data_IF_675311302191
#
_entry.id   IF_675311302191
#
_cell.length_a   1.000
_cell.length_b   1.000
_cell.length_c   1.000
_cell.angle_alpha   90.00
_cell.angle_beta   90.00
_cell.angle_gamma   90.00
#
_symmetry.space_group_name_H-M   'P 1'
#
loop_
_entity.id
_entity.type
_entity.pdbx_description
1 polymer ?
#
# COMPACT_ATOMS: atom_id res chain seq x y z
N UNK A 1 9.59 19.48 7.00
CA UNK A 1 9.96 20.02 5.74
C UNK A 1 11.07 19.00 6.16
N UNK A 2 11.60 17.48 4.82
CA UNK A 2 12.12 16.35 4.65
C UNK A 2 13.37 16.72 4.87
N UNK A 3 14.02 16.53 5.52
CA UNK A 3 15.61 16.48 6.09
C UNK A 3 16.49 15.97 4.56
N UNK A 4 17.65 16.56 4.61
CA UNK A 4 18.91 16.03 3.49
C UNK A 4 19.67 15.58 4.47
N UNK A 5 20.41 14.56 3.90
CA UNK A 5 19.67 13.61 2.10
C UNK A 5 17.58 12.89 3.01
N UNK A 6 17.23 12.70 1.81
CA UNK A 6 15.92 12.02 2.21
C UNK A 6 16.04 10.62 2.49
N UNK A 7 15.29 10.13 3.24
CA UNK A 7 15.78 8.83 3.54
C UNK A 7 14.55 8.10 2.19
N UNK A 8 16.01 6.96 2.09
CA UNK A 8 15.20 6.26 0.18
C UNK A 8 14.19 4.85 0.88
N UNK A 9 13.15 5.47 -0.10
CA UNK A 9 11.77 4.36 0.23
C UNK A 9 12.08 3.21 -0.52
N UNK A 10 12.11 2.36 -0.46
CA UNK A 10 10.75 0.94 -1.65
C UNK A 10 9.73 0.56 -1.21
N UNK A 11 9.27 1.03 -1.69
CA UNK A 11 7.74 0.78 -2.19
C UNK A 11 7.68 -0.55 -3.38
N UNK A 12 7.21 -1.65 -2.76
CA UNK A 12 7.30 -2.38 -3.36
C UNK A 12 6.03 -3.77 -3.50
N UNK A 13 5.47 -4.51 -5.19
CA UNK A 13 4.20 -4.99 -5.08
C UNK A 13 3.66 -4.85 -6.71
N UNK A 14 2.12 -4.73 -6.70
CA UNK A 14 1.51 -4.26 -8.15
C UNK A 14 1.83 -3.13 -8.53
N UNK A 15 1.54 -3.03 -10.05
CA UNK A 15 0.96 -1.84 -10.70
C UNK A 15 0.61 -2.61 -11.79
N UNK A 16 -1.52 -2.39 -11.94
CA UNK A 16 -2.21 -3.13 -12.94
C UNK A 16 -2.60 -1.88 -13.39
N UNK A 17 -3.92 -2.16 -14.06
CA UNK A 17 -4.80 -1.44 -14.74
C UNK A 17 -6.36 -2.36 -14.31
N UNK A 18 -7.24 -1.61 -13.79
CA UNK A 18 -8.06 -1.24 -13.48
C UNK A 18 -8.99 -0.80 -14.94
N UNK A 19 -9.81 -2.10 -15.47
CA UNK A 19 -10.82 -1.64 -16.26
C UNK A 19 -12.30 -1.47 -15.67
N UNK A 20 -12.71 -0.36 -15.97
CA UNK A 20 -14.20 -0.05 -14.86
C UNK A 20 -15.15 -0.56 -15.74
N UNK A 21 -15.89 -1.38 -16.20
CA UNK A 21 -17.01 -1.31 -16.85
C UNK A 21 -18.77 -0.78 -16.40
N UNK A 22 -19.13 0.10 -17.17
CA UNK A 22 -20.23 1.19 -16.78
C UNK A 22 -21.27 0.67 -17.42
N UNK A 23 -22.31 0.58 -16.67
CA UNK A 23 -23.39 0.10 -17.26
C UNK A 23 -24.59 0.16 -18.82
N UNK A 24 -23.64 1.52 -19.41
CA UNK A 24 -23.65 1.77 -21.10
C UNK A 24 -22.78 0.81 -21.89
N UNK A 25 -22.22 0.18 -20.99
CA UNK A 25 -20.68 -0.66 -21.89
C UNK A 25 -19.84 0.08 -22.19
N UNK A 26 -19.59 1.07 -21.43
CA UNK A 26 -18.12 1.86 -21.53
C UNK A 26 -17.12 0.99 -20.76
N UNK A 27 -16.15 1.09 -21.38
CA UNK A 27 -14.73 0.52 -20.94
C UNK A 27 -13.65 1.67 -20.22
N UNK A 28 -13.84 1.76 -19.26
CA UNK A 28 -12.36 2.97 -18.50
C UNK A 28 -11.44 2.54 -18.13
N UNK A 29 -9.92 2.50 -18.77
CA UNK A 29 -8.69 2.68 -17.85
C UNK A 29 -8.45 3.05 -16.69
N UNK A 30 -8.07 2.84 -15.60
CA UNK A 30 -7.51 3.35 -14.60
C UNK A 30 -6.11 2.54 -13.86
N UNK A 31 -5.56 3.33 -13.96
CA UNK A 31 -4.02 3.26 -13.04
C UNK A 31 -4.33 2.65 -11.99
N UNK A 32 -4.18 1.66 -11.04
CA UNK A 32 -4.03 0.73 -10.32
C UNK A 32 -2.90 -0.11 -9.84
N UNK A 33 -3.33 -0.40 -8.13
CA UNK A 33 -2.76 -1.48 -7.05
C UNK A 33 -2.16 -0.95 -6.39
N UNK A 34 -2.26 -1.49 -5.13
CA UNK A 34 -2.29 -0.66 -3.75
C UNK A 34 -0.60 -0.23 -3.49
N UNK A 35 0.66 -1.05 -4.22
CA UNK A 35 1.63 -0.74 -3.65
C UNK A 35 2.06 0.76 -4.84
N UNK A 36 1.75 0.41 -5.78
CA UNK A 36 1.90 1.56 -6.81
C UNK A 36 0.77 3.06 -6.56
N UNK A 37 0.20 2.91 -6.37
CA UNK A 37 -1.03 4.15 -5.37
C UNK A 37 -0.13 4.40 -4.22
N UNK A 38 0.27 4.01 -3.07
CA UNK A 38 1.20 4.51 -2.44
C UNK A 38 2.35 4.56 -2.64
N UNK A 39 2.62 4.27 -3.79
CA UNK A 39 3.96 5.03 -4.18
C UNK A 39 4.19 6.50 -4.81
N UNK A 40 2.76 6.43 -5.88
CA UNK A 40 2.54 8.11 -5.93
C UNK A 40 2.13 8.89 -4.58
N UNK A 41 1.44 8.04 -3.43
CA UNK A 41 1.18 9.31 -2.33
C UNK A 41 2.26 9.57 -2.02
N UNK A 42 3.25 8.69 -1.35
CA UNK A 42 4.67 9.39 -0.87
C UNK A 42 5.41 10.27 -1.53
N UNK A 43 5.16 10.04 -3.06
CA UNK A 43 6.38 10.83 -4.13
C UNK A 43 5.59 12.46 -3.79
N UNK A 44 4.09 12.05 -3.77
CA UNK A 44 3.61 13.85 -4.30
C UNK A 44 3.63 14.36 -2.67
N UNK A 45 3.88 13.83 -2.06
CA UNK A 45 4.22 14.83 -0.36
C UNK A 45 5.78 14.49 -0.46
N UNK A 46 6.50 14.44 -1.23
CA UNK A 46 7.96 15.18 -1.60
C UNK A 46 8.55 13.95 -0.65
N UNK A 47 8.46 12.61 -0.65
CA UNK A 47 9.61 11.63 -0.18
C UNK A 47 10.34 10.65 -1.36
N UNK A 48 11.05 10.79 -1.19
CA UNK A 48 12.13 9.66 -2.36
C UNK A 48 11.90 8.66 -2.17
N UNK A 49 11.44 8.13 -3.21
CA UNK A 49 10.17 6.64 -3.14
C UNK A 49 10.85 6.13 -4.60
N UNK A 50 10.94 4.32 -4.84
CA UNK A 50 11.50 3.98 -5.82
C UNK A 50 10.70 2.56 -5.82
N UNK A 51 9.74 2.31 -6.95
CA UNK A 51 9.03 1.80 -7.28
C UNK A 51 9.24 0.04 -7.62
N UNK A 52 9.65 -0.47 -6.61
CA UNK A 52 9.65 -2.30 -7.19
C UNK A 52 8.53 -2.89 -7.28
N UNK A 53 8.78 -3.42 -8.82
CA UNK A 53 7.65 -4.45 -9.48
C UNK A 53 7.65 -4.42 -10.74
N UNK A 54 6.76 -5.09 -11.56
CA UNK A 54 7.54 -5.50 -12.85
C UNK A 54 6.24 -4.07 -13.97
N UNK A 55 6.94 -3.73 -14.84
CA UNK A 55 6.38 -3.09 -15.77
C UNK A 55 6.38 -3.02 -17.50
N UNK A 56 5.81 -3.58 -17.79
CA UNK A 56 5.34 -4.21 -19.43
C UNK A 56 5.75 -2.82 -20.18
N UNK A 57 6.35 -2.96 -21.82
CA UNK A 57 6.63 -2.58 -22.41
C UNK A 57 4.98 -2.58 -23.23
N UNK A 58 4.35 -2.67 -23.11
CA UNK A 58 2.79 -2.44 -23.70
C UNK A 58 2.34 -1.05 -23.45
N UNK A 59 1.37 -0.63 -24.43
CA UNK A 59 0.53 0.91 -23.92
C UNK A 59 0.41 1.09 -22.48
N UNK A 60 -0.33 0.28 -21.66
CA UNK A 60 -0.45 0.46 -20.29
C UNK A 60 0.75 0.59 -19.24
N UNK A 61 1.56 -0.58 -19.84
CA UNK A 61 2.56 -0.09 -18.49
C UNK A 61 3.64 1.09 -18.89
N UNK A 62 3.84 1.90 -20.17
CA UNK A 62 3.92 2.62 -20.80
C UNK A 62 3.24 4.24 -19.76
N UNK A 63 1.98 3.84 -19.41
CA UNK A 63 0.96 4.44 -18.73
C UNK A 63 1.09 4.28 -17.67
N UNK A 64 1.35 3.57 -16.88
CA UNK A 64 1.58 3.27 -15.41
C UNK A 64 3.28 3.90 -15.43
N UNK A 65 4.07 3.75 -15.87
CA UNK A 65 5.11 4.36 -15.78
C UNK A 65 5.43 5.69 -16.10
N UNK A 66 4.47 6.17 -17.10
CA UNK A 66 4.40 8.21 -17.02
C UNK A 66 3.91 8.57 -15.85
N UNK A 67 3.01 7.76 -15.22
CA UNK A 67 2.05 8.44 -14.09
C UNK A 67 3.09 8.53 -12.88
N UNK A 68 3.69 7.48 -12.72
CA UNK A 68 4.84 7.17 -11.74
C UNK A 68 6.22 8.95 -11.79
N UNK A 69 6.36 8.45 -13.28
CA UNK A 69 7.24 9.58 -13.35
C UNK A 69 6.85 11.24 -12.99
N UNK A 70 5.33 11.48 -13.20
CA UNK A 70 4.58 12.62 -13.29
C UNK A 70 4.96 13.00 -12.14
N UNK A 71 4.46 11.50 -10.82
CA UNK A 71 4.45 12.36 -9.52
C UNK A 71 5.86 12.50 -8.62
N UNK A 72 6.82 11.79 -9.74
CA UNK A 72 8.16 11.96 -8.98
C UNK A 72 8.69 10.71 -7.95
N UNK A 73 7.95 9.37 -8.97
CA UNK A 73 8.76 7.88 -8.03
C UNK A 73 9.89 7.79 -9.00
N UNK A 74 10.52 7.33 -8.58
CA UNK A 74 12.20 6.44 -9.28
C UNK A 74 11.30 5.00 -9.52
N UNK A 75 11.75 5.19 -10.94
CA UNK A 75 11.36 3.59 -11.57
C UNK A 75 12.84 2.50 -11.69
N UNK A 76 13.67 2.83 -11.54
CA UNK A 76 15.21 2.24 -11.37
C UNK A 76 15.31 0.85 -10.66
N UNK A 77 14.28 0.92 -10.04
CA UNK A 77 14.17 -0.93 -9.10
C UNK A 77 13.01 -2.14 -9.69
N UNK A 78 12.28 -0.92 -11.32
CA UNK A 78 11.10 -1.52 -11.86
C UNK A 78 11.78 -2.32 -12.62
N UNK A 79 11.28 -3.86 -12.95
CA UNK A 79 11.65 -5.00 -14.20
C UNK A 79 10.68 -4.49 -15.30
N UNK A 80 11.67 -4.23 -15.81
CA UNK A 80 10.67 -4.09 -17.53
C UNK A 80 10.68 -5.37 -18.13
N UNK A 81 9.10 -5.66 -18.90
CA UNK A 81 9.28 -6.94 -18.96
C UNK A 81 8.38 -7.21 -20.47
N UNK A 82 8.34 -7.73 -21.71
CA UNK A 82 7.51 -8.03 -22.51
C UNK A 82 6.08 -8.83 -22.36
N UNK A 83 6.17 -9.53 -20.76
CA UNK A 83 4.38 -9.44 -20.39
C UNK A 83 3.62 -8.84 -20.46
N UNK A 84 2.50 -9.12 -20.57
CA UNK A 84 1.28 -7.99 -20.97
C UNK A 84 1.13 -7.53 -19.56
N UNK A 85 0.82 -6.50 -19.51
CA UNK A 85 -0.09 -5.58 -18.13
C UNK A 85 -0.98 -6.17 -18.00
N UNK A 86 -0.65 -6.44 -16.44
CA UNK A 86 -1.93 -7.41 -15.54
C UNK A 86 -2.92 -6.36 -15.37
N UNK A 87 -4.39 -6.97 -15.69
CA UNK A 87 -5.65 -6.39 -15.71
C UNK A 87 -6.61 -7.07 -14.88
N UNK A 88 -7.54 -5.67 -14.22
CA UNK A 88 -8.45 -6.14 -13.48
C UNK A 88 -9.79 -5.46 -13.97
N UNK A 89 -10.80 -6.71 -14.31
CA UNK A 89 -12.11 -6.07 -14.67
C UNK A 89 -12.97 -5.79 -13.37
N UNK A 90 -13.55 -4.94 -13.45
CA UNK A 90 -14.80 -4.06 -12.67
C UNK A 90 -15.99 -3.82 -13.25
N UNK A 91 -16.77 -4.80 -12.82
CA UNK A 91 -17.79 -4.71 -13.51
C UNK A 91 -19.15 -4.05 -12.55
N UNK A 92 -20.11 -2.85 -12.49
CA UNK A 92 -20.51 -2.75 -11.51
C UNK A 92 -21.99 -2.88 -11.88
N UNK A 93 -22.64 -3.93 -11.19
CA UNK A 93 -23.99 -4.30 -11.43
C UNK A 93 -25.21 -3.15 -11.26
N UNK A 94 -26.21 -3.68 -11.15
CA UNK A 94 -27.78 -2.54 -10.94
C UNK A 94 -27.17 -2.15 -9.56
N UNK A 95 -26.34 -2.33 -8.30
CA UNK A 95 -27.28 -2.35 -7.32
C UNK A 95 -25.87 -1.52 -7.23
N UNK A 96 -25.10 -1.02 -7.79
CA UNK A 96 -23.64 -0.41 -7.66
C UNK A 96 -22.46 -1.15 -7.41
N UNK A 97 -22.56 -2.48 -7.27
CA UNK A 97 -22.18 -3.27 -6.56
C UNK A 97 -20.67 -3.79 -7.64
N UNK A 98 -19.01 -3.68 -7.42
CA UNK A 98 -18.20 -4.14 -7.68
C UNK A 98 -18.24 -5.53 -8.19
N UNK A 99 -18.03 -6.20 -9.39
CA UNK A 99 -17.85 -7.65 -9.13
C UNK A 99 -16.07 -7.88 -10.00
N UNK A 100 -14.94 -8.55 -9.55
CA UNK A 100 -13.53 -8.49 -10.46
C UNK A 100 -13.53 -9.93 -10.61
N UNK A 101 -13.28 -9.37 -11.51
CA UNK A 101 -12.68 -10.23 -12.95
C UNK A 101 -10.65 -10.48 -13.51
N UNK A 102 -10.38 -11.55 -12.69
CA UNK A 102 -8.43 -11.21 -12.80
C UNK A 102 -8.07 -11.77 -13.61
N UNK A 103 -7.38 -10.77 -14.52
CA UNK A 103 -6.40 -11.27 -15.92
C UNK A 103 -5.42 -11.59 -15.29
N UNK A 104 -4.67 -12.14 -14.47
CA UNK A 104 -3.08 -12.34 -14.07
C UNK A 104 -2.42 -13.31 -14.76
N UNK A 105 -2.83 -14.47 -15.05
CA UNK A 105 -2.03 -15.34 -15.46
C UNK A 105 -0.66 -14.93 -16.68
N UNK A 106 0.56 -14.63 -16.38
CA UNK A 106 1.60 -14.85 -17.61
C UNK A 106 1.53 -12.98 -17.42
N UNK A 107 1.01 -12.52 -16.56
CA UNK A 107 1.39 -11.35 -16.76
C UNK A 107 1.89 -10.40 -15.88
N UNK A 108 2.05 -8.88 -15.60
CA UNK A 108 3.57 -8.19 -14.65
C UNK A 108 3.45 -9.00 -13.78
N UNK A 109 2.63 -8.74 -12.78
CA UNK A 109 2.13 -8.94 -11.10
C UNK A 109 2.47 -10.07 -10.83
N UNK A 110 2.71 -11.28 -11.36
CA UNK A 110 3.11 -12.45 -10.18
C UNK A 110 4.97 -12.48 -10.97
N UNK A 111 4.99 -11.84 -11.85
CA UNK A 111 5.98 -12.26 -11.95
C UNK A 111 7.47 -11.82 -11.71
N UNK A 112 7.38 -11.25 -10.58
CA UNK A 112 8.42 -10.59 -10.17
C UNK A 112 9.85 -11.85 -9.38
N UNK A 113 10.95 -11.69 -9.99
CA UNK A 113 11.36 -12.97 -9.50
C UNK A 113 12.76 -12.55 -8.33
N UNK A 114 12.92 -12.96 -7.54
CA UNK A 114 13.82 -12.88 -6.22
C UNK A 114 15.39 -12.46 -6.36
N UNK A 115 15.90 -12.79 -7.40
CA UNK A 115 16.68 -12.18 -7.50
C UNK A 115 16.54 -10.60 -7.95
N UNK A 116 15.79 -10.26 -8.60
CA UNK A 116 15.09 -8.86 -8.91
C UNK A 116 14.94 -7.98 -7.28
N UNK A 117 14.10 -8.83 -6.72
CA UNK A 117 13.55 -8.41 -5.66
C UNK A 117 14.97 -8.04 -4.72
N UNK A 118 15.92 -8.51 -4.47
CA UNK A 118 16.98 -8.38 -3.53
C UNK A 118 18.19 -7.80 -3.87
N UNK A 119 17.35 -7.31 -5.19
CA UNK A 119 18.55 -6.07 -5.88
C UNK A 119 17.99 -4.96 -4.96
N UNK A 120 16.82 -4.80 -4.82
CA UNK A 120 16.48 -3.51 -3.74
C UNK A 120 17.08 -3.39 -2.33
N UNK A 121 17.24 -4.30 -1.45
CA UNK A 121 17.92 -4.84 -0.72
C UNK A 121 19.22 -4.20 -0.15
N UNK A 122 20.17 -3.83 -1.49
CA UNK A 122 21.40 -3.23 -1.69
C UNK A 122 21.29 -1.88 -2.44
N UNK A 123 22.19 -1.11 -2.37
CA UNK A 123 22.09 -0.51 -0.84
C UNK A 123 20.62 -0.89 0.02
N UNK A 124 20.47 -1.07 1.27
CA UNK A 124 19.86 -1.56 2.11
C UNK A 124 18.67 0.05 2.27
N UNK A 125 17.05 0.76 1.71
CA UNK A 125 16.48 1.04 2.28
C UNK A 125 16.06 1.06 3.37
N UNK A 126 16.04 3.11 3.72
CA UNK A 126 15.41 3.94 5.36
C UNK A 126 14.31 3.05 5.57
N UNK A 127 13.10 2.63 4.54
CA UNK A 127 12.03 2.15 4.67
C UNK A 127 11.94 1.09 4.02
N UNK A 128 10.89 0.15 3.82
CA UNK A 128 10.34 -0.77 2.64
C UNK A 128 8.48 -0.74 3.00
N UNK A 129 8.26 -0.62 2.00
CA UNK A 129 6.41 -0.87 2.25
C UNK A 129 6.35 -2.20 1.13
N UNK A 130 5.65 -3.17 1.97
CA UNK A 130 4.75 -4.16 1.13
C UNK A 130 3.29 -4.85 1.25
N UNK A 131 2.78 -5.44 0.17
CA UNK A 131 1.59 -5.55 0.34
C UNK A 131 0.52 -5.94 -0.83
N UNK A 132 -1.00 -6.27 -0.33
CA UNK A 132 -1.44 -6.46 -1.64
C UNK A 132 -1.13 -7.75 -2.13
N UNK A 133 -1.48 -7.65 -3.81
CA UNK A 133 -1.40 -8.67 -4.63
C UNK A 133 0.35 -8.71 -4.57
N UNK A 134 1.13 -8.35 -4.13
CA UNK A 134 2.31 -8.74 -3.61
C UNK A 134 3.09 -9.76 -2.81
N UNK A 135 1.70 -9.68 -2.04
CA UNK A 135 2.23 -11.23 -0.96
C UNK A 135 1.39 -11.76 -1.46
N UNK A 136 -0.07 -12.03 -1.90
CA UNK A 136 -0.90 -12.84 -2.72
C UNK A 136 -0.51 -13.63 -3.51
N UNK A 137 0.15 -13.60 -4.82
CA UNK A 137 0.64 -13.78 -5.87
C UNK A 137 2.39 -14.66 -6.02
N UNK A 138 2.01 -15.83 -6.28
CA UNK A 138 3.50 -16.21 -7.00
C UNK A 138 4.00 -16.13 -8.65
N UNK A 139 5.27 -16.07 -7.94
CA UNK A 139 6.54 -16.34 -7.30
C UNK A 139 6.56 -14.64 -6.87
N UNK A 140 6.01 -13.44 -7.14
CA UNK A 140 6.12 -12.48 -6.22
C UNK A 140 6.23 -12.10 -4.58
N UNK A 141 5.01 -13.24 -4.49
CA UNK A 141 4.78 -12.89 -3.29
C UNK A 141 6.43 -13.77 -2.30
N UNK A 142 6.25 -14.96 -2.42
CA UNK A 142 7.64 -15.04 -2.28
C UNK A 142 8.68 -14.58 -2.07
N UNK A 143 9.06 -13.73 -3.43
CA UNK A 143 10.44 -12.48 -3.83
C UNK A 143 9.77 -11.79 -2.66
N UNK A 144 8.98 -11.18 -2.26
CA UNK A 144 8.89 -9.86 -1.45
C UNK A 144 9.09 -10.39 0.33
N UNK A 145 8.42 -11.27 0.55
CA UNK A 145 8.74 -12.33 1.64
C UNK A 145 10.11 -12.43 2.36
N UNK A 146 10.65 -12.85 0.87
CA UNK A 146 12.61 -12.60 1.08
C UNK A 146 13.37 -11.59 1.40
N UNK A 147 12.67 -10.63 0.48
CA UNK A 147 13.80 -9.32 0.63
C UNK A 147 13.45 -8.48 2.69
N UNK A 148 12.17 -8.67 2.34
CA UNK A 148 11.40 -8.28 3.94
C UNK A 148 12.16 -9.33 5.20
N UNK A 149 12.52 -10.48 4.85
CA UNK A 149 13.98 -11.27 5.74
C UNK A 149 15.24 -11.06 5.40
N UNK A 150 15.54 -9.95 4.29
CA UNK A 150 16.82 -9.69 4.64
C UNK A 150 17.24 -8.39 4.63
N UNK A 151 16.48 -7.28 4.65
CA UNK A 151 16.66 -5.86 4.66
C UNK A 151 16.86 -5.94 6.56
N UNK A 152 17.98 -5.62 7.13
CA UNK A 152 18.40 -5.30 8.33
C UNK A 152 17.52 -4.43 8.75
N UNK A 153 17.58 -4.60 10.16
CA UNK A 153 16.68 -4.51 11.33
C UNK A 153 16.69 -2.52 11.35
N UNK A 154 17.42 -1.97 10.91
CA UNK A 154 17.44 -0.89 10.62
C UNK A 154 16.39 -0.06 9.73
N UNK A 155 15.93 -0.77 8.79
CA UNK A 155 14.86 -0.52 7.85
C UNK A 155 13.68 -1.07 8.45
N UNK A 156 12.82 0.45 7.86
CA UNK A 156 11.49 0.93 8.68
C UNK A 156 10.91 -0.06 7.87
N UNK A 157 10.19 -1.27 8.28
CA UNK A 157 9.06 -2.37 7.43
C UNK A 157 7.83 -1.86 7.74
N UNK A 158 6.72 -1.38 6.27
CA UNK A 158 5.41 -1.35 6.73
C UNK A 158 4.61 -2.07 5.76
N UNK A 159 3.98 -3.00 6.12
CA UNK A 159 2.87 -3.97 5.65
C UNK A 159 1.67 -3.76 5.27
N UNK A 160 0.68 -3.87 4.35
CA UNK A 160 -0.50 -3.61 4.15
C UNK A 160 -0.94 -4.86 3.46
N UNK A 161 -1.77 -5.97 4.14
CA UNK A 161 -2.20 -6.78 3.80
C UNK A 161 -3.52 -6.66 2.77
N UNK A 162 -4.11 -5.79 2.70
CA UNK A 162 -4.94 -5.53 1.78
C UNK A 162 -5.71 -6.58 1.13
N UNK A 163 -6.28 -7.13 1.65
CA UNK A 163 -6.16 -8.82 1.21
C UNK A 163 -7.46 -8.80 -0.05
N UNK A 164 -7.29 -9.64 -0.75
CA UNK A 164 -7.93 -9.68 -2.18
C UNK A 164 -8.18 -11.39 -1.85
N UNK A 165 -9.74 -11.84 -1.01
CA UNK A 165 -9.94 -13.45 -0.81
C UNK A 165 -9.73 -13.85 -2.96
N UNK A 166 -10.89 -13.19 -3.43
CA UNK A 166 -10.67 -13.51 -4.91
C UNK A 166 -9.93 -13.61 -5.84
N UNK A 167 -8.01 -13.07 -5.44
CA UNK A 167 -7.38 -12.99 -5.84
C UNK A 167 -6.09 -14.04 -5.33
N UNK A 168 -6.43 -14.83 -4.44
CA UNK A 168 -5.79 -15.18 -3.39
C UNK A 168 -5.80 -17.16 -3.59
N UNK A 169 -5.03 -17.61 -4.63
CA UNK A 169 -5.28 -19.29 -4.76
C UNK A 169 -5.15 -20.22 -3.57
N UNK A 170 -4.29 -19.78 -2.70
CA UNK A 170 -4.13 -20.90 -1.19
C UNK A 170 -4.23 -19.90 -0.33
N UNK A 171 -5.24 -19.75 0.52
CA UNK A 171 -5.20 -19.25 1.84
C UNK A 171 -4.55 -19.28 2.74
N UNK A 172 -4.43 -20.79 3.02
CA UNK A 172 -2.87 -21.41 4.14
C UNK A 172 -1.63 -20.84 4.22
N UNK A 173 -1.49 -21.08 2.33
CA UNK A 173 0.07 -20.54 2.02
C UNK A 173 0.27 -19.08 2.46
N UNK A 174 -0.68 -17.99 1.70
CA UNK A 174 -1.08 -17.18 2.21
C UNK A 174 -0.92 -16.23 3.72
N UNK A 175 -1.60 -16.73 4.80
CA UNK A 175 -1.77 -16.79 5.92
C UNK A 175 -0.19 -17.20 6.04
N UNK A 176 0.14 -18.35 6.14
CA UNK A 176 1.64 -18.73 6.65
C UNK A 176 2.88 -17.74 5.90
N UNK A 177 2.64 -17.47 5.00
CA UNK A 177 3.56 -15.96 4.69
C UNK A 177 3.66 -14.58 5.35
N UNK A 178 2.00 -14.20 5.84
CA UNK A 178 1.70 -13.32 6.23
C UNK A 178 1.84 -13.13 7.61
N UNK A 179 2.02 -14.33 8.34
CA UNK A 179 2.95 -14.59 10.09
C UNK A 179 4.43 -14.11 9.60
N UNK A 180 4.74 -14.47 8.64
CA UNK A 180 6.49 -14.03 8.63
C UNK A 180 6.89 -13.00 8.40
N UNK A 181 5.97 -12.31 7.38
CA UNK A 181 6.18 -10.89 6.67
C UNK A 181 5.88 -10.14 8.13
N UNK A 182 4.42 -10.15 8.53
CA UNK A 182 4.20 -9.52 10.03
C UNK A 182 5.20 -9.33 11.27
N UNK A 183 5.88 -10.30 11.45
CA UNK A 183 6.56 -10.39 12.36
C UNK A 183 7.45 -9.72 12.58
N UNK A 184 8.30 -8.65 11.16
CA UNK A 184 9.24 -8.03 10.79
C UNK A 184 8.84 -7.14 10.72
N UNK A 185 7.56 -6.84 10.80
CA UNK A 185 7.03 -5.44 10.15
C UNK A 185 7.04 -3.87 11.54
N UNK A 186 7.38 -2.72 11.59
CA UNK A 186 7.27 -1.60 12.52
C UNK A 186 5.97 -1.59 12.68
N UNK A 187 5.04 -1.67 11.02
CA UNK A 187 3.60 -0.90 11.17
C UNK A 187 2.91 -2.21 10.07
N UNK A 188 1.60 -2.15 10.64
CA UNK A 188 0.70 -3.15 10.26
C UNK A 188 -0.36 -2.12 9.90
N UNK A 189 -1.00 -1.50 8.35
CA UNK A 189 -2.06 -1.13 7.95
C UNK A 189 -2.95 -2.14 7.40
N UNK A 190 -4.31 -2.02 7.64
CA UNK A 190 -5.43 -2.91 7.48
C UNK A 190 -6.86 -1.97 7.11
N UNK A 191 -7.88 -2.76 6.74
CA UNK A 191 -8.90 -2.32 6.81
C UNK A 191 -9.28 -3.54 7.62
N UNK A 192 -10.72 -3.22 8.54
CA UNK A 192 -11.40 -3.97 9.61
C UNK A 192 -11.79 -5.42 8.73
N UNK A 193 -12.06 -5.30 7.59
CA UNK A 193 -12.21 -6.80 6.79
C UNK A 193 -10.87 -7.49 6.42
N UNK A 194 -9.92 -6.51 6.32
CA UNK A 194 -8.61 -7.31 5.99
C UNK A 194 -7.98 -8.09 6.79
N UNK A 195 -8.10 -7.45 8.31
CA UNK A 195 -8.08 -8.10 9.65
C UNK A 195 -8.83 -9.27 9.95
N UNK A 196 -10.48 -9.31 9.59
CA UNK A 196 -11.54 -10.30 9.83
C UNK A 196 -10.90 -11.63 8.72
N UNK A 197 -10.32 -11.11 7.52
CA UNK A 197 -10.01 -12.51 6.34
C UNK A 197 -8.40 -12.89 6.90
N UNK A 198 -8.02 -12.23 7.10
CA UNK A 198 -6.39 -12.66 7.84
C UNK A 198 -6.82 -13.73 9.41
N UNK A 199 -8.12 -13.18 9.94
CA UNK A 199 -8.07 -14.15 11.01
C UNK A 199 -7.36 -14.62 12.04
N UNK A 200 -6.50 -14.04 12.46
CA UNK A 200 -5.26 -13.48 13.15
C UNK A 200 -5.97 -13.78 15.06
N UNK A 201 -7.25 -12.88 14.95
CA UNK A 201 -8.17 -12.99 16.26
C UNK A 201 -9.64 -12.72 16.10
N UNK A 202 -10.60 -12.72 16.89
CA UNK A 202 -12.11 -12.62 16.56
C UNK A 202 -12.23 -11.39 16.37
N UNK A 203 -11.77 -10.47 16.78
CA UNK A 203 -12.03 -9.18 16.11
C UNK A 203 -10.85 -8.08 15.42
N UNK A 204 -10.79 -7.26 14.89
CA UNK A 204 -9.64 -6.15 14.34
C UNK A 204 -8.73 -5.41 15.71
N UNK A 205 -9.89 -4.92 16.17
CA UNK A 205 -9.11 -4.45 17.49
C UNK A 205 -8.24 -5.47 18.43
N UNK A 206 -8.78 -6.98 18.14
CA UNK A 206 -8.16 -8.08 18.99
C UNK A 206 -6.86 -8.57 18.22
N UNK A 207 -7.41 -8.56 17.08
CA UNK A 207 -5.36 -8.76 16.08
C UNK A 207 -4.70 -7.92 16.14
N UNK A 208 -5.12 -6.07 16.37
CA UNK A 208 -4.52 -5.31 16.24
C UNK A 208 -3.50 -5.46 17.66
N UNK A 209 -4.08 -5.77 19.00
CA UNK A 209 -3.62 -5.93 20.16
C UNK A 209 -2.31 -7.42 19.95
N UNK A 210 -2.62 -8.21 19.26
CA UNK A 210 -2.05 -9.85 19.42
C UNK A 210 -1.12 -8.68 18.16
N UNK A 211 -1.55 -8.14 17.63
CA UNK A 211 0.20 -8.23 16.95
C UNK A 211 1.74 -7.13 17.19
N UNK A 212 0.78 -6.23 18.14
CA UNK A 212 1.75 -5.74 19.33
C UNK A 212 2.38 -6.64 19.92
N UNK A 213 1.88 -7.27 21.46
CA UNK A 213 2.06 -8.54 21.86
C UNK A 213 3.15 -9.32 20.86
N UNK A 214 3.08 -9.20 19.70
CA UNK A 214 4.60 -10.21 19.01
C UNK A 214 5.07 -9.14 18.46
N UNK A 215 5.13 -7.91 18.77
CA UNK A 215 6.63 -7.02 18.81
C UNK A 215 6.23 -5.54 17.91
N UNK A 216 4.55 -5.61 16.79
CA UNK A 216 5.09 -4.96 15.66
C UNK A 216 4.99 -3.71 16.89
N UNK A 217 5.27 -2.50 16.15
CA UNK A 217 5.01 -0.95 16.73
C UNK A 217 4.17 -0.43 17.04
N UNK A 218 3.44 -0.39 15.52
CA UNK A 218 2.09 0.02 15.69
C UNK A 218 1.01 -0.23 14.47
N UNK A 219 -0.57 -0.53 15.01
CA UNK A 219 -1.42 -1.19 13.89
C UNK A 219 -2.61 -0.27 13.52
N UNK A 220 -2.58 -0.17 12.50
CA UNK A 220 -3.61 1.16 11.78
C UNK A 220 -4.69 0.34 11.19
N UNK A 221 -5.75 0.53 11.82
CA UNK A 221 -7.31 -0.09 11.47
C UNK A 221 -8.24 0.98 10.74
N UNK A 222 -8.61 0.54 9.40
CA UNK A 222 -9.73 1.80 8.60
C UNK A 222 -10.55 1.29 8.22
N UNK A 223 -11.92 1.60 8.89
CA UNK A 223 -13.40 1.80 8.48
C UNK A 223 -13.76 2.67 7.74
N UNK A 224 -13.68 2.51 6.46
CA UNK A 224 -14.00 3.26 5.38
C UNK A 224 -14.09 4.38 5.74
N UNK A 225 -15.13 5.03 5.66
CA UNK A 225 -15.94 6.54 5.71
C UNK A 225 -15.83 7.19 7.15
N UNK A 226 -16.15 5.97 8.40
CA UNK A 226 -16.15 6.24 10.07
C UNK A 226 -14.77 7.11 10.39
N UNK A 227 -13.78 5.99 10.33
CA UNK A 227 -13.03 6.01 11.49
C UNK A 227 -11.76 5.46 11.13
N UNK A 228 -10.64 5.72 11.58
CA UNK A 228 -9.14 5.21 11.81
C UNK A 228 -8.58 4.74 13.01
N UNK A 229 -8.49 3.64 13.41
CA UNK A 229 -8.05 3.65 14.62
C UNK A 229 -6.25 3.26 14.85
N UNK A 230 -5.76 3.56 15.28
CA UNK A 230 -4.29 3.68 15.87
C UNK A 230 -3.92 2.83 17.22
N UNK A 231 -3.20 1.88 17.01
CA UNK A 231 -3.07 0.91 18.21
C UNK A 231 -1.37 1.09 18.76
N UNK A 232 -0.94 1.51 19.31
CA UNK A 232 0.50 1.35 19.65
C UNK A 232 0.89 1.04 21.39
N UNK A 233 2.27 0.63 22.04
CA UNK A 233 2.56 0.71 22.98
C UNK A 233 1.71 2.08 24.25
N UNK A 234 2.00 3.22 23.65
CA UNK A 234 1.58 4.28 24.85
C UNK A 234 -0.07 4.12 24.64
N UNK A 235 -0.84 3.20 24.16
CA UNK A 235 -2.42 3.13 24.14
C UNK A 235 -3.15 3.15 22.53
N UNK A 236 -4.45 4.07 22.24
CA UNK A 236 -5.11 3.63 21.16
C UNK A 236 -5.57 5.25 20.74
N UNK A 237 -5.59 4.89 19.35
CA UNK A 237 -6.13 6.57 19.10
C UNK A 237 -7.01 6.13 18.18
N UNK A 238 -8.78 7.11 18.25
CA UNK A 238 -9.53 7.21 17.22
C UNK A 238 -9.17 8.27 16.41
N UNK A 239 -8.96 8.15 15.35
CA UNK A 239 -9.37 9.36 13.93
C UNK A 239 -10.51 9.37 13.56
N UNK A 240 -11.35 10.51 13.56
CA UNK A 240 -12.62 10.65 12.68
C UNK A 240 -12.22 10.57 11.54
N UNK A 241 -13.01 10.49 10.20
CA UNK A 241 -12.37 10.23 8.75
C UNK A 241 -13.70 12.07 8.41
N UNK A 242 -12.95 13.10 7.53
CA UNK A 242 -13.58 13.76 7.26
C UNK A 242 -14.62 14.23 6.65
N UNK A 243 -15.83 14.40 7.01
CA UNK A 243 -16.36 14.58 5.55
C UNK A 243 -16.24 15.16 4.49
N UNK A 244 -16.66 14.49 3.50
CA UNK A 244 -15.99 15.34 1.98
C UNK A 244 -17.55 14.70 1.18
N UNK A 245 -17.37 15.84 -0.08
CA UNK A 245 -17.95 15.21 -1.33
C UNK A 245 -17.36 13.82 -1.68
N UNK A 246 -17.68 12.36 -1.90
CA UNK A 246 -17.48 11.31 -2.54
C UNK A 246 -17.52 11.14 -3.87
N UNK A 247 -16.27 11.52 -4.42
CA UNK A 247 -16.56 10.48 -5.73
C UNK A 247 -15.98 9.54 -6.38
N UNK A 248 -15.05 8.64 -5.60
CA UNK A 248 -14.53 7.31 -5.67
C UNK A 248 -13.54 7.49 -4.09
N UNK A 249 -13.84 5.60 -4.24
CA UNK A 249 -12.59 5.47 -2.95
C UNK A 249 -11.29 5.00 -2.81
N UNK A 250 -11.28 4.17 -4.13
CA UNK A 250 -10.10 3.92 -5.18
C UNK A 250 -9.12 4.55 -4.84
N UNK A 251 -7.92 3.33 -3.92
CA UNK A 251 -6.85 3.95 -3.54
C UNK A 251 -6.73 4.85 -2.12
N UNK A 252 -8.01 5.04 -1.67
CA UNK A 252 -7.83 5.59 -0.02
C UNK A 252 -7.11 4.79 0.81
N UNK A 253 -7.07 3.57 0.87
CA UNK A 253 -6.26 3.07 2.12
C UNK A 253 -4.79 2.81 1.70
N UNK A 254 -4.89 3.02 0.11
CA UNK A 254 -3.01 3.15 0.24
C UNK A 254 -2.53 4.87 0.16
N UNK A 255 -3.13 5.37 0.15
CA UNK A 255 -3.36 6.86 0.42
C UNK A 255 -3.09 6.91 1.73
N UNK A 256 -3.59 6.33 2.83
CA UNK A 256 -3.35 6.25 3.74
C UNK A 256 -1.89 5.83 4.15
N UNK A 257 -1.48 4.86 3.57
CA UNK A 257 -0.57 4.05 3.87
C UNK A 257 0.92 4.70 3.44
N UNK A 258 0.91 5.12 2.13
CA UNK A 258 1.69 6.28 1.42
C UNK A 258 2.07 7.35 2.45
N UNK A 259 0.86 8.15 2.78
CA UNK A 259 0.78 9.68 3.66
C UNK A 259 1.23 9.42 4.60
N UNK A 260 0.66 8.28 5.73
CA UNK A 260 1.24 7.89 7.06
C UNK A 260 2.82 7.61 6.78
N UNK A 261 3.41 7.28 5.74
CA UNK A 261 4.96 6.82 5.58
C UNK A 261 6.09 8.28 5.21
N UNK A 262 4.99 8.86 4.06
CA UNK A 262 5.56 10.23 4.14
C UNK A 262 5.46 11.17 5.70
N UNK A 263 4.42 10.97 6.49
CA UNK A 263 4.54 11.73 7.44
C UNK A 263 5.05 11.16 8.51
N UNK A 264 5.69 10.18 8.79
CA UNK A 264 6.88 9.50 10.14
C UNK A 264 8.35 9.75 9.02
N UNK A 265 8.14 9.98 8.67
CA UNK A 265 9.90 9.99 7.87
C UNK A 265 10.08 11.32 8.05
N UNK A 266 8.93 12.37 7.08
CA UNK A 266 9.43 13.51 7.29
C UNK A 266 9.70 14.24 8.58
N UNK A 267 9.34 13.60 9.35
CA UNK A 267 9.81 14.12 11.01
C UNK A 267 10.87 13.74 11.90
N UNK A 268 11.26 12.62 11.11
CA UNK A 268 12.69 11.80 11.27
C UNK A 268 12.56 11.07 12.78
N UNK A 269 11.19 10.10 12.64
CA UNK A 269 10.70 9.31 13.38
C UNK A 269 11.10 7.92 12.65
N UNK A 270 11.02 7.16 13.61
CA UNK A 270 11.38 5.46 13.65
C UNK A 270 10.76 4.66 14.51
N UNK A 271 11.00 3.24 14.46
CA UNK A 271 10.70 2.19 15.18
C UNK A 271 10.29 2.42 16.46
N UNK A 272 11.29 3.51 17.10
CA UNK A 272 11.26 4.19 18.29
C UNK A 272 9.80 4.81 19.02
N UNK A 273 9.82 5.55 17.98
CA UNK A 273 8.84 6.83 18.41
C UNK A 273 7.10 6.16 18.19
N UNK A 274 7.09 4.73 17.65
CA UNK A 274 5.70 3.92 17.22
C UNK A 274 5.07 3.92 18.64
N UNK A 275 5.92 4.16 19.22
CA UNK A 275 4.88 3.98 21.05
C UNK A 275 4.03 5.04 21.54
N UNK A 276 4.98 6.37 21.23
CA UNK A 276 3.91 7.72 21.26
C UNK A 276 2.61 7.53 20.55
N UNK A 277 1.57 7.63 21.71
CA UNK A 277 0.56 7.70 21.00
C UNK A 277 0.11 8.90 20.94
N UNK A 278 0.72 9.90 21.09
CA UNK A 278 0.32 11.49 20.45
C UNK A 278 0.87 11.52 18.96
N UNK A 279 1.86 10.77 18.77
CA UNK A 279 2.92 11.14 17.35
C UNK A 279 1.94 10.07 16.25
N UNK A 280 1.73 9.14 17.10
CA UNK A 280 0.90 8.14 15.64
C UNK A 280 -0.85 8.77 15.39
N UNK A 281 -1.22 9.62 16.81
CA UNK A 281 -2.82 10.38 16.47
C UNK A 281 -2.26 11.55 15.36
N UNK A 282 -1.35 12.26 15.36
CA UNK A 282 -0.86 12.91 14.21
C UNK A 282 -0.61 12.66 13.18
N UNK A 283 0.01 11.49 13.36
CA UNK A 283 0.62 10.80 11.60
C UNK A 283 -0.75 9.95 10.89
N UNK A 284 -1.65 9.57 11.69
CA UNK A 284 -3.22 9.07 11.43
C UNK A 284 -3.93 9.96 11.05
N UNK A 285 -4.23 11.20 11.27
CA UNK A 285 -4.75 12.21 11.43
C UNK A 285 -4.36 12.63 10.13
N UNK A 286 -2.91 13.32 9.96
CA UNK A 286 -2.71 13.35 8.65
C UNK A 286 -2.93 12.69 7.04
N UNK A 287 -2.91 11.46 8.07
CA UNK A 287 -2.89 9.90 6.43
C UNK A 287 -4.30 10.09 6.06
N UNK A 288 -5.61 10.22 7.08
CA UNK A 288 -6.72 10.02 6.74
C UNK A 288 -7.12 11.46 5.74
N UNK A 289 -6.70 12.49 6.74
CA UNK A 289 -6.76 13.54 5.71
C UNK A 289 -6.63 13.55 4.34
N UNK A 290 -5.07 13.05 4.31
CA UNK A 290 -4.81 13.42 2.49
C UNK A 290 -6.05 11.90 1.90
N UNK A 291 -5.98 10.75 2.65
CA UNK A 291 -6.84 9.55 2.18
C UNK A 291 -8.46 10.86 1.83
N UNK A 292 -9.00 11.12 2.63
CA UNK A 292 -10.21 11.96 2.60
C UNK A 292 -9.93 12.96 1.28
N UNK A 293 -8.96 13.99 1.02
CA UNK A 293 -8.95 14.37 -0.66
C UNK A 293 -9.00 13.60 -1.96
N UNK A 294 -7.85 12.55 -1.64
CA UNK A 294 -8.22 11.25 -2.82
C UNK A 294 -9.66 11.19 -3.12
N UNK A 295 -10.37 10.56 -2.21
CA UNK A 295 -11.61 9.84 -1.75
C UNK A 295 -12.65 11.47 -2.99
N UNK A 296 -12.10 12.67 -3.01
CA UNK A 296 -12.67 13.52 -3.97
C UNK A 296 -12.92 13.37 -5.45
N UNK A 297 -12.02 12.61 -5.77
CA UNK A 297 -11.71 12.39 -7.50
C UNK A 297 -11.68 11.14 -7.47
N UNK A 298 -11.61 11.26 -9.28
CA UNK A 298 -11.99 9.95 -9.71
C UNK A 298 -10.73 9.03 -9.72
N UNK A 299 -10.85 7.58 -9.33
CA UNK A 299 -9.43 7.21 -9.27
C UNK A 299 -8.52 7.45 -8.51
N UNK A 300 -7.46 6.44 -8.48
CA UNK A 300 -6.37 6.60 -6.90
C UNK A 300 -5.61 7.96 -7.21
N UNK A 301 -5.93 9.40 -6.91
CA UNK A 301 -5.31 10.76 -7.30
C UNK A 301 -4.98 11.06 -5.64
N UNK A 302 -3.76 10.74 -5.35
CA UNK A 302 -3.58 11.41 -3.78
C UNK A 302 -3.07 12.68 -4.05
N UNK A 303 -3.45 13.14 -2.95
CA UNK A 303 -2.93 14.78 -2.80
C UNK A 303 -1.42 15.08 -3.22
N UNK A 304 -1.18 16.20 -3.31
CA UNK A 304 0.68 16.93 -3.23
C UNK A 304 0.52 17.64 -2.02
N UNK A 305 1.92 18.21 -1.52
CA UNK A 305 2.34 19.13 -0.12
C UNK A 305 1.63 20.14 -0.48
N UNK A 306 1.17 21.02 -1.62
CA UNK A 306 0.18 22.04 -1.55
C UNK A 306 -1.06 21.86 -1.32
N UNK A 307 -1.60 21.10 -1.60
CA UNK A 307 -3.58 20.68 -1.64
C UNK A 307 -3.05 20.61 -0.26
N UNK A 308 -2.45 19.70 0.70
CA UNK A 308 -2.41 19.46 1.86
C UNK A 308 -1.58 20.81 2.92
N UNK A 309 -2.02 22.26 2.41
CA UNK A 309 -1.54 22.98 2.70
C UNK A 309 0.11 22.90 3.76
N UNK A 310 1.27 22.12 2.95
CA UNK A 310 2.79 22.22 3.50
C UNK A 310 3.58 23.34 2.38
N UNK A 311 4.44 23.59 3.07
CA UNK A 311 5.00 24.35 1.80
C UNK A 311 6.27 23.75 1.79
#
# INVERSE_FOLDING_TARGET
>A
MWSEPRPRVVIAGEALIDLIIGQDGSVTPAAGGGQYNAARALARLGGSVEFLGRLSDDWFGKLLRSRLDEDGVGTSLAVETGDPTTLVLAEIDEAGVAHYHWYIEKTTVPGLELEDALKAGDPAPDALHVGTLGLAMEPIADSLAALVAQVPESTFVMVDPNCRPTATPDFGRYQARMKKVIARADVVKGSDEDFEYLALAPTPAQTARLLLEQGVGAVLVTHGGDEALGFCAGGEVSVPVPSVQVSDTVGAGDTVGGSFLAYWLEHGFGRRELGDVDLLEAAVTFAVQAAAINCTRAGAEPPTREEMGLD
#
